data_IF_149599974952
#
_entry.id   IF_149599974952
#
_cell.length_a   1.000
_cell.length_b   1.000
_cell.length_c   1.000
_cell.angle_alpha   90.00
_cell.angle_beta   90.00
_cell.angle_gamma   90.00
#
_symmetry.space_group_name_H-M   'P 1'
#
loop_
_entity.id
_entity.type
_entity.pdbx_description
1 polymer ?
#
# COMPACT_ATOMS: atom_id res chain seq x y z
N UNK A 1 -32.57 -25.21 -40.52
CA UNK A 1 -31.94 -24.98 -39.66
C UNK A 1 -32.33 -23.98 -39.05
N UNK A 2 -32.87 -24.26 -37.79
CA UNK A 2 -33.61 -22.90 -37.12
C UNK A 2 -33.22 -21.92 -36.85
N UNK A 3 -33.97 -20.90 -37.25
CA UNK A 3 -33.13 -19.35 -37.34
C UNK A 3 -33.42 -18.69 -35.49
N UNK A 4 -32.59 -18.48 -34.71
CA UNK A 4 -32.66 -17.71 -33.37
C UNK A 4 -32.97 -16.79 -33.71
N UNK A 5 -33.95 -16.24 -32.63
CA UNK A 5 -34.80 -15.26 -32.70
C UNK A 5 -33.77 -14.23 -31.86
N UNK A 6 -33.84 -12.64 -32.26
CA UNK A 6 -33.40 -11.69 -31.62
C UNK A 6 -32.97 -11.64 -30.24
N UNK A 7 -34.62 -12.03 -29.87
CA UNK A 7 -34.66 -12.66 -28.14
C UNK A 7 -33.51 -13.42 -27.45
N UNK A 8 -34.04 -14.66 -28.33
CA UNK A 8 -33.00 -15.99 -27.90
C UNK A 8 -31.55 -15.58 -27.53
N UNK A 9 -30.96 -14.50 -29.19
CA UNK A 9 -30.03 -14.24 -29.04
C UNK A 9 -29.19 -13.40 -28.12
N UNK A 10 -30.35 -12.64 -27.54
CA UNK A 10 -29.69 -11.65 -26.52
C UNK A 10 -29.59 -11.84 -25.08
N UNK A 11 -30.54 -13.42 -24.84
CA UNK A 11 -30.34 -14.09 -23.55
C UNK A 11 -29.58 -15.00 -23.59
N UNK A 12 -28.60 -15.63 -24.69
CA UNK A 12 -27.66 -16.35 -24.50
C UNK A 12 -26.43 -15.37 -24.46
N UNK A 13 -26.18 -14.20 -25.18
CA UNK A 13 -25.43 -12.99 -24.64
C UNK A 13 -25.27 -13.12 -23.21
N UNK A 14 -26.55 -12.45 -22.91
CA UNK A 14 -26.57 -12.00 -21.23
C UNK A 14 -26.10 -13.40 -20.05
N UNK A 15 -27.13 -14.64 -20.70
CA UNK A 15 -26.37 -15.56 -20.07
C UNK A 15 -24.81 -16.17 -20.22
N UNK A 16 -24.31 -16.39 -21.31
CA UNK A 16 -22.81 -16.05 -21.59
C UNK A 16 -22.17 -15.26 -20.23
N UNK A 17 -22.50 -14.09 -20.84
CA UNK A 17 -21.40 -12.98 -19.76
C UNK A 17 -22.07 -13.62 -18.38
N UNK A 18 -23.11 -13.64 -17.99
CA UNK A 18 -23.28 -14.15 -16.31
C UNK A 18 -22.28 -15.46 -15.92
N UNK A 19 -22.36 -16.58 -16.86
CA UNK A 19 -21.77 -17.99 -16.46
C UNK A 19 -20.24 -17.33 -16.72
N UNK A 20 -19.64 -16.64 -17.36
CA UNK A 20 -18.35 -15.92 -17.42
C UNK A 20 -18.11 -15.73 -16.16
N UNK A 21 -18.75 -14.40 -15.97
CA UNK A 21 -18.32 -13.89 -14.53
C UNK A 21 -18.33 -14.63 -13.18
N UNK A 22 -19.85 -15.95 -13.17
CA UNK A 22 -19.39 -16.68 -12.31
C UNK A 22 -18.52 -17.84 -12.42
N UNK A 23 -17.68 -18.17 -13.41
CA UNK A 23 -16.54 -19.06 -13.35
C UNK A 23 -15.19 -18.21 -13.23
N UNK A 24 -15.19 -16.80 -13.59
CA UNK A 24 -14.04 -15.64 -12.80
C UNK A 24 -14.38 -16.15 -11.44
N UNK A 25 -15.23 -15.29 -10.51
CA UNK A 25 -15.62 -15.67 -9.75
C UNK A 25 -14.58 -16.92 -8.42
N UNK A 26 -15.39 -17.70 -9.63
CA UNK A 26 -14.86 -19.70 -8.50
C UNK A 26 -13.46 -19.52 -8.92
N UNK A 27 -12.73 -19.74 -10.05
CA UNK A 27 -11.81 -19.29 -10.46
C UNK A 27 -10.41 -18.19 -9.31
N UNK A 28 -11.27 -16.94 -8.82
CA UNK A 28 -10.52 -15.82 -8.06
C UNK A 28 -10.69 -16.50 -6.74
N UNK A 29 -11.68 -17.47 -6.21
CA UNK A 29 -11.98 -18.00 -5.02
C UNK A 29 -10.98 -18.99 -4.77
N UNK A 30 -11.15 -20.06 -5.80
CA UNK A 30 -10.25 -21.14 -5.87
C UNK A 30 -8.79 -20.62 -5.45
N UNK A 31 -8.10 -19.74 -6.59
CA UNK A 31 -7.19 -19.48 -6.26
C UNK A 31 -6.72 -18.66 -4.81
N UNK A 32 -7.86 -17.77 -4.49
CA UNK A 32 -6.90 -17.54 -3.16
C UNK A 32 -6.91 -18.79 -2.34
N UNK A 33 -7.99 -19.61 -2.16
CA UNK A 33 -8.22 -20.80 -1.23
C UNK A 33 -6.56 -21.67 -1.30
N UNK A 34 -6.22 -21.88 -2.65
CA UNK A 34 -4.68 -22.65 -2.50
C UNK A 34 -3.82 -21.86 -2.27
N UNK A 35 -3.64 -20.27 -2.28
CA UNK A 35 -2.73 -19.52 -1.89
C UNK A 35 -2.95 -19.73 -0.57
N UNK A 36 -3.70 -19.86 0.44
CA UNK A 36 -4.15 -19.36 2.04
C UNK A 36 -3.61 -21.34 2.22
N UNK A 37 -3.97 -22.30 1.49
CA UNK A 37 -3.68 -23.67 1.62
C UNK A 37 -1.92 -23.53 1.61
N UNK A 38 -1.24 -23.09 0.94
CA UNK A 38 0.24 -23.15 0.80
C UNK A 38 0.75 -22.53 1.69
N UNK A 39 0.45 -21.19 2.85
CA UNK A 39 0.86 -20.32 3.60
C UNK A 39 0.60 -21.50 4.53
N UNK A 40 -0.77 -22.34 5.03
CA UNK A 40 -1.06 -23.04 5.96
C UNK A 40 -0.45 -23.99 5.88
N UNK A 41 -0.10 -24.56 4.64
CA UNK A 41 1.02 -25.74 4.63
C UNK A 41 2.04 -25.54 5.43
N UNK A 42 2.86 -24.45 4.92
CA UNK A 42 4.30 -23.69 5.64
C UNK A 42 4.12 -23.58 7.29
N UNK A 43 3.32 -23.36 7.53
CA UNK A 43 3.09 -23.17 8.87
C UNK A 43 2.99 -24.64 9.83
N UNK A 44 2.18 -25.54 8.96
CA UNK A 44 2.28 -26.71 9.71
C UNK A 44 3.70 -27.53 9.70
N UNK A 45 4.59 -26.92 9.21
CA UNK A 45 5.84 -27.84 9.72
C UNK A 45 6.28 -27.11 11.10
N UNK A 46 5.62 -27.97 11.39
CA UNK A 46 5.93 -27.60 13.36
C UNK A 46 7.37 -28.20 13.52
N UNK A 47 7.91 -26.63 14.26
CA UNK A 47 9.08 -26.94 14.37
C UNK A 47 9.21 -27.72 16.53
N UNK A 48 10.64 -27.72 16.48
CA UNK A 48 10.62 -28.43 17.72
C UNK A 48 10.02 -28.27 18.83
N UNK A 49 9.23 -29.06 20.07
CA UNK A 49 9.13 -28.18 20.93
C UNK A 49 9.83 -27.40 22.14
N UNK A 50 10.75 -27.01 21.65
CA UNK A 50 11.92 -26.55 22.28
C UNK A 50 12.49 -25.13 20.89
N UNK A 51 11.40 -25.14 20.41
CA UNK A 51 11.23 -23.79 19.61
C UNK A 51 10.96 -22.56 19.77
N UNK A 52 11.42 -21.45 19.31
CA UNK A 52 10.90 -19.98 19.97
C UNK A 52 9.83 -19.74 18.87
N UNK A 53 8.38 -19.70 19.10
CA UNK A 53 7.20 -19.27 18.17
C UNK A 53 6.99 -18.40 18.07
N UNK A 54 6.98 -17.18 16.92
CA UNK A 54 6.95 -16.00 16.49
C UNK A 54 5.61 -16.34 15.10
N UNK A 55 4.54 -15.59 15.81
CA UNK A 55 3.01 -15.59 15.05
C UNK A 55 3.74 -13.83 14.29
N UNK A 56 3.21 -14.02 13.03
CA UNK A 56 2.80 -13.03 12.53
C UNK A 56 2.01 -12.56 11.87
N UNK A 57 1.25 -11.57 11.87
CA UNK A 57 -0.14 -11.27 12.28
C UNK A 57 -0.42 -9.19 10.59
N UNK A 58 -0.95 -9.38 9.83
CA UNK A 58 -1.00 -8.74 8.97
C UNK A 58 -1.75 -8.46 7.53
N UNK A 59 -1.91 -7.96 6.91
CA UNK A 59 -2.22 -7.72 5.29
C UNK A 59 -1.66 -8.49 4.35
N UNK A 60 -1.46 -7.67 3.03
CA UNK A 60 -0.78 -8.35 2.33
C UNK A 60 0.25 -7.74 1.60
N UNK A 61 0.80 -6.92 3.02
CA UNK A 61 2.20 -6.58 3.20
C UNK A 61 2.91 -7.58 4.12
N UNK A 62 2.28 -8.46 4.85
CA UNK A 62 2.83 -9.66 5.65
C UNK A 62 2.19 -11.21 4.90
N UNK A 63 1.25 -11.21 4.10
CA UNK A 63 1.08 -12.75 3.66
C UNK A 63 1.91 -13.20 2.20
N UNK A 64 1.86 -14.32 2.23
CA UNK A 64 2.64 -15.07 1.61
C UNK A 64 2.21 -14.82 0.19
N UNK A 65 3.13 -14.51 -1.28
CA UNK A 65 2.81 -14.68 -2.24
C UNK A 65 3.35 -15.69 -3.03
N UNK A 66 3.52 -16.03 -4.15
CA UNK A 66 4.26 -16.91 -5.01
C UNK A 66 5.46 -16.74 -5.00
N UNK A 67 6.23 -17.48 -4.51
CA UNK A 67 7.19 -17.47 -3.67
C UNK A 67 8.01 -17.03 -2.20
N UNK A 68 8.60 -17.85 -1.48
CA UNK A 68 8.88 -17.79 -0.35
C UNK A 68 10.01 -16.15 0.06
N UNK A 69 9.40 -15.37 -0.48
CA UNK A 69 9.61 -13.94 -0.17
C UNK A 69 9.47 -12.81 0.67
N UNK A 70 7.97 -13.56 1.06
CA UNK A 70 7.63 -13.07 2.66
C UNK A 70 8.51 -12.53 3.87
N UNK A 71 7.92 -11.64 4.24
CA UNK A 71 9.29 -10.94 5.37
C UNK A 71 8.81 -11.77 6.41
N UNK A 72 8.36 -12.39 6.54
CA UNK A 72 8.28 -13.40 8.15
C UNK A 72 9.01 -14.89 7.65
N UNK A 73 9.13 -15.38 6.42
CA UNK A 73 9.95 -16.14 5.83
C UNK A 73 11.37 -16.07 5.97
N UNK A 74 11.51 -14.50 5.29
CA UNK A 74 12.94 -14.10 5.32
C UNK A 74 13.49 -14.10 7.05
N UNK A 75 12.58 -13.58 8.29
CA UNK A 75 13.03 -13.51 9.29
C UNK A 75 13.24 -14.74 10.27
N UNK A 76 12.74 -15.81 9.39
CA UNK A 76 12.77 -17.70 10.31
C UNK A 76 14.23 -17.32 9.38
N UNK A 77 14.87 -17.56 8.58
CA UNK A 77 16.08 -17.61 7.89
C UNK A 77 17.15 -17.22 8.33
N UNK A 78 17.04 -15.62 8.66
CA UNK A 78 17.69 -15.02 9.26
C UNK A 78 18.00 -15.05 11.08
N UNK A 79 16.81 -15.49 11.37
CA UNK A 79 16.79 -15.62 12.89
C UNK A 79 17.92 -16.87 13.39
N UNK A 80 17.41 -18.19 12.19
CA UNK A 80 18.10 -19.29 12.36
C UNK A 80 19.66 -19.74 12.24
N UNK A 81 19.73 -18.50 10.91
CA UNK A 81 21.39 -18.20 10.67
C UNK A 81 22.34 -17.88 11.77
N UNK A 82 21.84 -16.74 12.61
CA UNK A 82 22.31 -15.74 13.88
C UNK A 82 22.33 -17.10 14.70
N UNK A 83 21.66 -18.05 14.99
CA UNK A 83 22.07 -18.68 16.07
C UNK A 83 21.97 -20.18 15.98
N UNK A 84 23.03 -20.77 16.31
CA UNK A 84 22.91 -22.40 16.52
C UNK A 84 22.29 -22.87 17.31
N UNK A 85 22.42 -22.06 19.02
CA UNK A 85 21.39 -22.79 19.74
C UNK A 85 20.05 -22.59 20.23
N UNK A 86 19.10 -21.17 19.21
CA UNK A 86 18.05 -21.77 19.40
C UNK A 86 17.50 -21.34 18.20
N UNK A 87 16.24 -22.01 18.04
CA UNK A 87 15.66 -22.22 16.54
C UNK A 87 14.44 -21.57 16.54
N UNK A 88 14.26 -20.80 15.81
CA UNK A 88 13.00 -19.73 15.88
C UNK A 88 11.60 -20.74 14.33
N UNK A 89 10.86 -20.73 15.43
CA UNK A 89 9.50 -21.02 13.63
C UNK A 89 8.71 -19.66 13.67
N UNK A 90 8.67 -19.12 12.78
CA UNK A 90 7.52 -18.44 12.21
C UNK A 90 6.49 -18.67 11.52
N UNK A 91 5.25 -18.39 12.03
CA UNK A 91 3.98 -18.80 11.33
C UNK A 91 3.55 -17.59 11.07
N UNK A 92 2.98 -17.44 9.86
CA UNK A 92 2.34 -16.18 8.60
C UNK A 92 1.29 -16.65 8.62
N UNK A 93 0.26 -15.13 9.29
CA UNK A 93 -1.25 -15.30 9.30
C UNK A 93 -1.49 -14.16 8.48
N UNK A 94 -0.74 -13.54 7.79
CA UNK A 94 -0.96 -12.38 6.88
C UNK A 94 -1.83 -12.86 5.93
N UNK A 95 -3.02 -11.58 5.37
CA UNK A 95 -4.16 -12.47 4.70
C UNK A 95 -4.18 -10.87 4.09
N UNK A 96 -4.39 -10.84 2.66
CA UNK A 96 -4.39 -9.94 1.56
C UNK A 96 -5.67 -9.34 1.71
N UNK A 97 -5.69 -8.04 1.28
CA UNK A 97 -7.12 -7.86 1.12
C UNK A 97 -8.06 -7.77 2.01
N UNK A 98 -7.50 -7.84 3.14
CA UNK A 98 -8.25 -7.74 5.31
C UNK A 98 -8.11 -6.67 5.44
N UNK A 99 -8.39 -6.29 7.04
CA UNK A 99 -8.05 -5.19 7.78
C UNK A 99 -7.96 -5.31 9.08
N UNK A 100 -7.36 -3.99 10.42
CA UNK A 100 -7.54 -4.53 11.66
C UNK A 100 -8.62 -5.20 12.19
N UNK A 101 -9.49 -4.75 11.58
CA UNK A 101 -11.35 -5.59 12.50
C UNK A 101 -11.03 -7.09 11.71
N UNK A 102 -10.52 -7.68 10.66
CA UNK A 102 -10.49 -9.10 10.34
C UNK A 102 -9.01 -10.09 10.91
N UNK A 103 -8.01 -8.99 11.68
CA UNK A 103 -7.02 -9.67 12.20
C UNK A 103 -7.71 -9.83 13.54
N UNK A 104 -8.45 -8.66 14.01
CA UNK A 104 -8.73 -8.98 15.45
C UNK A 104 -9.83 -9.87 15.62
N UNK A 105 -10.75 -10.13 14.50
CA UNK A 105 -11.28 -11.56 14.83
C UNK A 105 -10.73 -12.81 14.93
N UNK A 106 -9.88 -12.70 14.00
CA UNK A 106 -9.12 -14.35 14.04
C UNK A 106 -8.33 -14.39 15.62
N UNK A 107 -7.97 -13.41 16.10
CA UNK A 107 -6.38 -13.40 16.87
C UNK A 107 -6.83 -14.44 17.96
N UNK A 108 -7.38 -14.65 18.88
CA UNK A 108 -7.82 -15.26 20.01
C UNK A 108 -7.65 -16.92 19.19
N UNK A 109 -8.09 -17.36 18.54
CA UNK A 109 -7.92 -18.40 17.51
C UNK A 109 -6.65 -18.58 17.13
N UNK A 110 -6.13 -17.60 16.52
CA UNK A 110 -4.92 -17.74 16.10
C UNK A 110 -3.55 -18.24 17.00
N UNK A 111 -4.07 -17.02 18.68
CA UNK A 111 -3.04 -17.20 19.60
C UNK A 111 -3.73 -19.02 19.97
N UNK A 112 -4.68 -19.36 20.23
CA UNK A 112 -4.67 -20.84 20.51
C UNK A 112 -3.87 -22.04 19.92
N UNK A 113 -4.10 -21.32 18.57
CA UNK A 113 -3.71 -22.64 17.24
C UNK A 113 -2.15 -22.73 17.54
N UNK A 114 -1.38 -21.79 17.71
CA UNK A 114 -0.08 -21.59 17.65
C UNK A 114 0.89 -21.33 19.29
N UNK A 115 -0.18 -20.57 19.89
CA UNK A 115 0.86 -20.93 21.56
C UNK A 115 1.59 -20.14 21.53
N UNK A 116 1.82 -18.80 20.46
CA UNK A 116 3.38 -18.07 20.52
C UNK A 116 3.92 -17.59 21.37
N UNK A 117 5.30 -17.83 21.59
CA UNK A 117 5.90 -16.81 22.52
C UNK A 117 6.25 -15.54 22.28
N UNK A 118 6.37 -14.62 20.86
CA UNK A 118 6.18 -13.48 20.76
C UNK A 118 5.90 -13.34 19.42
N UNK A 119 4.81 -12.28 19.25
CA UNK A 119 3.56 -11.82 18.06
C UNK A 119 4.00 -10.42 17.63
N UNK A 120 4.52 -10.67 16.43
CA UNK A 120 4.58 -9.08 15.66
C UNK A 120 3.46 -8.96 14.73
N UNK A 121 2.88 -7.87 14.64
CA UNK A 121 1.89 -7.20 13.57
C UNK A 121 1.96 -6.28 12.80
N UNK A 122 1.94 -6.18 11.73
CA UNK A 122 1.92 -5.49 11.23
C UNK A 122 0.11 -5.11 9.90
N UNK A 123 -0.28 -3.96 10.67
CA UNK A 123 -1.83 -3.70 9.84
C UNK A 123 -1.90 -2.56 10.32
N UNK A 124 -2.97 -1.80 9.39
CA UNK A 124 -3.27 -0.03 9.17
C UNK A 124 -3.31 0.41 8.19
N UNK A 125 -2.78 -0.65 7.10
CA UNK A 125 -2.31 0.27 5.80
C UNK A 125 -3.93 -0.06 5.13
N UNK A 126 -4.80 -1.14 5.07
CA UNK A 126 -6.07 -1.00 4.71
C UNK A 126 -7.55 -0.59 5.34
N UNK A 127 -6.79 0.15 6.58
CA UNK A 127 -7.75 0.86 7.68
C UNK A 127 -8.32 2.39 7.23
N UNK A 128 -8.07 2.91 6.08
CA UNK A 128 -8.23 4.40 5.31
C UNK A 128 -9.73 4.24 5.39
N UNK A 129 -10.61 2.86 5.59
CA UNK A 129 -12.38 3.19 5.13
C UNK A 129 -12.93 3.26 6.35
N UNK A 130 -12.17 3.08 7.65
CA UNK A 130 -12.81 2.78 8.87
C UNK A 130 -13.59 4.39 9.35
N UNK A 131 -14.26 5.01 8.70
CA UNK A 131 -15.31 5.27 8.96
C UNK A 131 -16.86 5.16 8.41
N UNK A 132 -17.01 4.26 8.98
CA UNK A 132 -18.30 3.11 8.44
C UNK A 132 -19.57 3.94 9.78
N UNK A 133 -20.15 4.91 9.03
CA UNK A 133 -21.58 5.06 10.00
C UNK A 133 -22.71 3.77 9.86
N UNK A 134 -22.78 3.09 10.85
CA UNK A 134 -23.55 1.95 10.86
C UNK A 134 -25.24 2.21 10.45
N UNK A 135 -25.40 2.06 9.28
CA UNK A 135 -26.31 2.57 8.65
C UNK A 135 -27.04 1.39 7.81
N UNK A 136 -28.70 1.14 8.68
CA UNK A 136 -29.28 -0.27 8.54
C UNK A 136 -29.97 0.22 6.94
N UNK A 137 -29.46 0.64 6.11
CA UNK A 137 -29.91 0.72 4.88
C UNK A 137 -30.02 -0.67 3.30
N UNK A 138 -31.04 -0.43 2.61
CA UNK A 138 -30.65 -1.83 1.88
C UNK A 138 -29.60 -1.59 0.89
N UNK A 139 -29.16 -0.02 0.88
CA UNK A 139 -28.19 0.22 0.03
C UNK A 139 -26.73 0.01 0.60
N UNK A 140 -26.43 -0.24 1.59
CA UNK A 140 -25.40 -0.46 2.34
C UNK A 140 -25.81 -1.80 2.68
N UNK A 141 -26.59 -2.86 2.82
CA UNK A 141 -26.48 -3.76 2.54
C UNK A 141 -26.01 -4.66 1.29
N UNK A 142 -26.30 -4.26 0.04
CA UNK A 142 -25.84 -4.07 -1.17
C UNK A 142 -24.74 -3.95 -1.75
N UNK A 143 -23.98 -2.83 -0.57
CA UNK A 143 -22.66 -2.14 -0.85
C UNK A 143 -21.39 -3.70 -0.82
N UNK A 144 -22.18 -3.96 0.61
CA UNK A 144 -21.63 -4.92 1.51
C UNK A 144 -21.13 -6.28 0.96
N UNK A 145 -22.66 -6.62 0.27
CA UNK A 145 -22.23 -7.55 -0.45
C UNK A 145 -21.85 -7.37 -1.95
N UNK A 146 -21.73 -6.55 -2.65
CA UNK A 146 -21.02 -6.72 -3.93
C UNK A 146 -19.33 -6.07 -3.45
N UNK A 147 -18.95 -5.55 -2.35
CA UNK A 147 -17.67 -5.63 -1.49
C UNK A 147 -16.99 -6.97 -1.68
N UNK A 148 -18.21 -8.04 -0.78
CA UNK A 148 -17.13 -9.55 -1.18
C UNK A 148 -17.55 -10.48 -2.68
N UNK A 149 -17.76 -9.51 -3.61
CA UNK A 149 -17.57 -10.18 -4.80
C UNK A 149 -16.25 -9.49 -5.46
N UNK A 150 -15.26 -11.23 -5.54
CA UNK A 150 -13.64 -10.74 -5.85
C UNK A 150 -13.70 -10.29 -7.49
N UNK A 151 -14.76 -10.64 -8.31
CA UNK A 151 -14.83 -9.98 -9.39
C UNK A 151 -15.08 -8.39 -9.87
N UNK A 152 -16.27 -8.29 -8.85
CA UNK A 152 -16.25 -6.53 -8.47
C UNK A 152 -15.22 -6.05 -7.77
N UNK A 153 -14.16 -6.36 -6.82
CA UNK A 153 -12.83 -5.92 -6.33
C UNK A 153 -12.10 -5.62 -7.41
N UNK A 154 -11.87 -6.68 -8.59
CA UNK A 154 -11.07 -6.96 -9.32
C UNK A 154 -11.16 -5.72 -10.47
N UNK A 155 -12.76 -5.60 -10.71
CA UNK A 155 -12.90 -4.90 -12.18
C UNK A 155 -13.37 -3.39 -11.47
N UNK A 156 -13.11 -3.17 -9.88
CA UNK A 156 -12.68 -1.72 -9.41
C UNK A 156 -11.53 -1.49 -9.42
N UNK A 157 -10.60 -2.59 -9.41
CA UNK A 157 -8.87 -2.11 -9.51
C UNK A 157 -8.50 -1.67 -10.68
N UNK A 158 -8.99 -2.70 -12.03
CA UNK A 158 -9.24 -2.46 -13.37
C UNK A 158 -9.49 -1.34 -14.10
N UNK A 159 -10.85 -0.64 -13.09
CA UNK A 159 -10.82 0.73 -13.55
C UNK A 159 -10.07 1.74 -12.87
N UNK A 160 -9.56 1.26 -11.56
CA UNK A 160 -8.62 2.39 -11.26
C UNK A 160 -7.16 2.50 -11.87
N UNK A 161 -6.69 0.81 -12.40
CA UNK A 161 -5.58 0.94 -13.26
C UNK A 161 -5.59 1.68 -14.23
N UNK A 162 -6.53 1.33 -14.80
CA UNK A 162 -7.19 1.80 -16.61
C UNK A 162 -7.30 3.76 -16.60
N UNK A 163 -8.32 4.00 -15.93
CA UNK A 163 -8.15 5.72 -14.86
C UNK A 163 -6.94 5.88 -14.92
N UNK A 164 -5.82 5.81 -13.89
CA UNK A 164 -4.25 5.97 -14.10
C UNK A 164 -3.55 5.31 -15.45
N UNK A 165 -3.84 4.30 -16.09
CA UNK A 165 -3.55 4.30 -17.14
C UNK A 165 -3.91 5.40 -18.07
N UNK A 166 -5.28 5.52 -18.49
CA UNK A 166 -5.98 6.89 -18.88
C UNK A 166 -5.49 8.42 -18.26
N UNK A 167 -5.19 8.42 -17.13
CA UNK A 167 -4.50 9.72 -16.99
C UNK A 167 -3.22 9.53 -16.97
N UNK A 168 -1.79 8.53 -16.66
CA UNK A 168 -0.87 8.65 -17.30
C UNK A 168 -0.76 8.44 -19.30
N UNK A 169 -1.70 8.44 -19.91
CA UNK A 169 -2.01 8.39 -20.94
C UNK A 169 -2.15 10.08 -21.45
N UNK A 170 -3.17 10.56 -20.88
CA UNK A 170 -3.44 12.35 -20.74
C UNK A 170 -2.31 12.99 -19.78
N UNK A 171 -1.63 12.03 -19.11
CA UNK A 171 -0.44 13.07 -18.69
C UNK A 171 0.97 12.45 -19.72
N UNK A 172 1.17 11.56 -20.60
CA UNK A 172 1.60 11.77 -21.84
C UNK A 172 1.31 12.21 -22.93
N UNK A 173 0.39 12.66 -22.97
CA UNK A 173 -0.33 13.34 -24.03
C UNK A 173 -0.23 15.09 -23.57
N UNK A 174 -0.17 15.20 -22.65
CA UNK A 174 -0.21 16.41 -22.08
C UNK A 174 1.13 17.11 -21.24
N UNK A 175 1.97 16.82 -21.40
CA UNK A 175 3.33 17.01 -20.72
C UNK A 175 4.33 16.79 -21.72
N UNK A 176 5.67 17.64 -22.13
CA UNK A 176 6.70 18.42 -20.94
C UNK A 176 5.88 17.79 -19.95
N UNK A 177 6.54 16.88 -19.41
CA UNK A 177 6.26 16.40 -18.31
C UNK A 177 6.28 17.89 -16.75
N UNK A 178 7.19 18.26 -17.16
CA UNK A 178 7.02 20.22 -16.33
C UNK A 178 5.98 20.25 -16.03
N UNK A 179 4.95 20.80 -16.47
CA UNK A 179 3.87 21.20 -16.66
C UNK A 179 2.76 20.94 -15.61
N UNK A 180 2.67 19.02 -15.31
CA UNK A 180 1.95 18.74 -14.45
C UNK A 180 2.54 18.59 -13.26
N UNK A 181 3.67 18.27 -13.21
CA UNK A 181 4.62 18.23 -11.64
C UNK A 181 4.21 20.03 -11.43
N UNK A 182 4.36 20.96 -12.54
CA UNK A 182 4.23 22.55 -11.65
C UNK A 182 2.69 22.66 -11.25
N UNK A 183 1.81 21.89 -11.74
CA UNK A 183 0.45 22.38 -11.38
C UNK A 183 0.19 21.50 -10.17
N UNK A 184 0.68 20.21 -10.30
CA UNK A 184 0.49 19.51 -8.71
C UNK A 184 1.21 20.34 -7.39
N UNK A 185 2.50 20.26 -7.89
CA UNK A 185 2.83 21.32 -6.56
C UNK A 185 2.42 22.61 -5.99
N UNK A 186 2.12 23.42 -7.29
CA UNK A 186 1.28 24.45 -6.85
C UNK A 186 0.02 24.15 -6.19
N UNK A 187 -0.93 23.36 -6.71
CA UNK A 187 -2.09 23.06 -5.77
C UNK A 187 -1.96 22.12 -4.46
N UNK A 188 -0.56 22.18 -4.29
CA UNK A 188 -0.23 21.20 -2.86
C UNK A 188 -0.08 22.57 -1.66
N UNK A 189 0.46 23.76 -2.34
CA UNK A 189 1.06 24.46 -1.79
C UNK A 189 0.14 25.94 -1.82
N UNK A 190 -1.00 26.12 -2.16
CA UNK A 190 -1.62 26.80 -2.69
C UNK A 190 -2.50 27.30 -1.06
N UNK A 191 -2.69 25.97 -0.50
CA UNK A 191 -3.42 26.53 0.32
C UNK A 191 -2.96 26.14 2.27
N UNK A 192 -1.50 25.82 2.36
CA UNK A 192 -0.29 25.66 3.11
C UNK A 192 0.70 26.85 3.22
N UNK A 193 1.46 27.20 2.67
CA UNK A 193 2.33 28.16 2.94
C UNK A 193 3.18 29.06 1.38
N UNK A 194 2.56 30.47 1.16
CA UNK A 194 3.08 31.37 0.14
C UNK A 194 4.62 31.23 0.09
N UNK A 195 5.08 31.12 1.20
CA UNK A 195 6.60 30.89 1.12
C UNK A 195 7.47 29.80 0.24
N UNK A 196 7.05 28.57 0.73
CA UNK A 196 7.78 27.34 -0.33
C UNK A 196 7.26 27.06 -1.68
N UNK A 197 6.16 27.66 -1.37
CA UNK A 197 5.27 28.14 -3.27
C UNK A 197 6.13 28.71 -4.40
N UNK A 198 7.18 29.83 -4.19
CA UNK A 198 7.70 30.56 -4.79
C UNK A 198 9.30 29.67 -4.40
N UNK A 199 9.76 29.22 -3.73
CA UNK A 199 11.20 28.57 -4.34
C UNK A 199 10.43 27.37 -5.23
N UNK A 200 9.86 26.79 -4.79
CA UNK A 200 9.53 25.71 -5.94
C UNK A 200 9.10 26.61 -7.60
N UNK A 201 8.39 27.61 -7.54
CA UNK A 201 7.88 28.47 -8.76
C UNK A 201 9.61 29.12 -9.16
N UNK A 202 10.27 29.49 -8.27
CA UNK A 202 11.87 29.82 -9.22
C UNK A 202 12.49 28.13 -9.66
N UNK A 203 12.30 26.87 -9.34
CA UNK A 203 12.76 25.98 -10.14
C UNK A 203 12.41 26.05 -10.84
N UNK A 204 10.64 26.38 -11.65
CA UNK A 204 10.39 25.70 -12.57
C UNK A 204 10.81 26.82 -13.95
N UNK A 205 10.99 28.19 -13.35
CA UNK A 205 10.82 29.37 -14.06
C UNK A 205 12.44 29.99 -14.13
N UNK A 206 13.29 29.32 -13.33
CA UNK A 206 14.57 29.82 -13.25
C UNK A 206 15.28 28.45 -13.37
N UNK A 207 15.29 28.03 -12.64
CA UNK A 207 16.18 26.29 -12.84
C UNK A 207 17.11 25.73 -11.67
N UNK A 208 17.15 24.64 -11.53
CA UNK A 208 18.07 24.21 -10.55
C UNK A 208 19.00 24.99 -9.54
N UNK A 209 19.58 25.66 -9.77
CA UNK A 209 20.62 26.30 -9.49
C UNK A 209 20.34 27.83 -8.38
N UNK A 210 19.29 28.32 -9.10
CA UNK A 210 18.69 29.42 -8.84
C UNK A 210 17.80 29.36 -7.19
N UNK A 211 17.08 28.12 -7.92
CA UNK A 211 15.64 27.78 -6.58
C UNK A 211 17.23 27.06 -5.50
N UNK A 212 18.15 26.45 -5.35
CA UNK A 212 19.13 25.74 -4.55
C UNK A 212 19.54 27.35 -4.17
N UNK A 213 19.87 28.19 -4.56
CA UNK A 213 20.31 29.55 -4.16
C UNK A 213 19.61 29.95 -2.83
N UNK A 214 18.14 30.07 -3.43
CA UNK A 214 16.98 30.69 -2.46
C UNK A 214 16.77 29.55 -1.41
N UNK A 215 16.82 28.24 -1.43
CA UNK A 215 16.91 27.70 -0.26
C UNK A 215 17.76 27.52 0.73
N UNK A 216 19.04 27.57 0.17
CA UNK A 216 19.92 28.39 0.99
C UNK A 216 19.70 29.31 1.88
N UNK A 217 19.52 30.12 1.05
CA UNK A 217 18.84 31.92 1.67
C UNK A 217 18.23 31.63 2.90
N UNK A 218 17.43 31.25 2.54
CA UNK A 218 15.86 31.04 3.67
C UNK A 218 16.28 30.24 4.89
N UNK A 219 17.58 29.14 4.47
CA UNK A 219 18.20 28.74 5.93
C UNK A 219 18.99 29.56 6.34
N UNK A 220 19.67 30.30 5.92
CA UNK A 220 20.34 31.48 6.33
C UNK A 220 19.48 32.10 7.29
N UNK A 221 18.60 32.75 6.95
CA UNK A 221 17.47 33.41 7.40
C UNK A 221 17.54 33.06 8.62
N UNK A 222 16.45 31.46 8.60
CA UNK A 222 15.83 30.60 9.41
C UNK A 222 16.64 29.38 9.83
N UNK A 223 17.66 29.26 10.46
CA UNK A 223 18.59 28.11 11.12
C UNK A 223 17.74 27.11 11.61
N UNK A 224 16.61 27.29 11.87
CA UNK A 224 15.61 26.40 13.09
C UNK A 224 14.60 25.72 12.16
N UNK A 225 14.49 26.47 11.04
CA UNK A 225 13.16 25.94 10.24
C UNK A 225 13.29 24.34 9.91
N UNK A 226 12.58 23.61 10.59
CA UNK A 226 12.74 21.75 10.51
C UNK A 226 11.77 21.73 9.10
N UNK A 227 10.53 22.59 8.88
CA UNK A 227 10.16 22.43 7.50
C UNK A 227 10.79 22.91 6.26
N UNK A 228 11.26 23.72 6.57
CA UNK A 228 12.43 24.61 5.03
C UNK A 228 13.67 23.36 5.26
N UNK A 229 13.96 22.52 6.10
CA UNK A 229 14.89 21.23 5.86
C UNK A 229 14.25 20.14 4.89
N UNK A 230 12.79 19.87 5.29
CA UNK A 230 12.01 18.96 4.43
C UNK A 230 12.03 19.52 2.96
N UNK A 231 11.73 20.76 2.76
CA UNK A 231 11.11 21.07 1.40
C UNK A 231 12.22 20.83 0.33
N UNK A 232 13.26 21.48 1.14
CA UNK A 232 14.76 21.41 0.50
C UNK A 232 15.57 19.97 0.14
N UNK A 233 15.31 18.67 0.88
CA UNK A 233 14.83 17.71 0.70
C UNK A 233 14.33 17.13 -0.15
N UNK A 234 13.05 17.72 -0.38
CA UNK A 234 12.25 17.38 -1.73
C UNK A 234 12.66 17.97 -2.60
N UNK A 235 13.47 18.54 -2.99
CA UNK A 235 13.81 19.32 -4.06
C UNK A 235 15.10 18.60 -4.28
N UNK A 236 15.94 18.30 -3.49
CA UNK A 236 17.02 17.30 -4.13
C UNK A 236 16.13 15.80 -4.62
N UNK A 237 15.38 15.10 -3.77
CA UNK A 237 15.00 13.86 -3.96
C UNK A 237 14.23 14.03 -5.80
N UNK A 238 13.53 15.36 -5.70
CA UNK A 238 13.18 15.61 -6.98
C UNK A 238 14.24 15.43 -8.06
N UNK A 239 15.43 15.66 -7.76
CA UNK A 239 16.42 16.01 -8.45
C UNK A 239 17.73 14.57 -8.50
N UNK A 240 16.74 13.41 -8.41
CA UNK A 240 17.35 11.81 -7.90
C UNK A 240 18.57 12.24 -7.14
N UNK A 241 19.08 13.54 -6.14
CA UNK A 241 19.94 13.59 -5.31
C UNK A 241 19.80 13.02 -3.87
N UNK A 242 19.52 11.52 -3.62
CA UNK A 242 18.86 10.75 -3.09
C UNK A 242 19.83 10.76 -1.51
N UNK A 243 21.20 11.09 -1.53
CA UNK A 243 22.15 11.34 -0.70
C UNK A 243 21.83 12.68 0.06
N UNK A 244 21.85 13.88 -0.73
CA UNK A 244 21.63 15.45 -0.12
C UNK A 244 20.00 15.38 0.38
N UNK A 245 19.25 14.61 -0.09
CA UNK A 245 18.11 14.88 0.32
C UNK A 245 17.86 14.37 2.33
N UNK A 246 18.62 13.18 1.98
CA UNK A 246 18.51 12.39 3.40
C UNK A 246 19.49 13.10 4.52
N UNK A 247 20.72 13.79 4.06
CA UNK A 247 21.20 14.64 5.28
C UNK A 247 20.15 15.85 5.40
N UNK A 248 19.49 16.17 4.45
CA UNK A 248 18.41 17.74 5.33
C UNK A 248 17.57 17.10 6.09
N UNK A 249 17.16 15.77 5.40
CA UNK A 249 15.47 15.20 6.38
C UNK A 249 15.86 14.82 8.02
N UNK A 250 17.47 14.85 7.53
CA UNK A 250 17.96 14.18 9.03
C UNK A 250 18.45 15.45 9.84
N UNK A 251 18.69 16.88 9.46
CA UNK A 251 18.71 17.89 10.05
C UNK A 251 17.29 18.21 9.97
N UNK A 252 15.92 18.29 9.56
CA UNK A 252 14.63 18.54 9.78
C UNK A 252 13.96 17.78 11.53
N UNK A 253 14.93 16.42 11.32
CA UNK A 253 14.84 15.61 12.90
C UNK A 253 15.40 16.33 13.65
N UNK A 254 16.75 16.17 13.49
CA UNK A 254 16.80 17.14 14.69
C UNK A 254 16.32 18.23 15.59
N UNK A 255 16.39 19.13 14.52
CA UNK A 255 15.83 20.34 14.75
C UNK A 255 14.30 20.33 15.66
N UNK A 256 13.74 19.45 15.00
CA UNK A 256 12.22 19.07 14.87
C UNK A 256 11.99 17.40 15.23
N UNK A 257 12.45 16.73 16.21
CA UNK A 257 12.14 15.80 16.56
C UNK A 257 10.51 15.30 16.44
N UNK A 258 9.58 16.06 16.65
CA UNK A 258 8.34 15.88 16.70
C UNK A 258 7.69 16.23 15.37
N UNK A 259 8.35 16.45 14.59
CA UNK A 259 7.64 16.71 12.98
C UNK A 259 7.76 15.38 12.08
N UNK A 260 6.22 14.78 12.07
CA UNK A 260 6.30 13.51 11.90
C UNK A 260 6.79 13.67 10.22
N UNK A 261 6.31 14.19 9.57
CA UNK A 261 7.12 14.95 8.06
C UNK A 261 8.23 14.38 7.94
N UNK A 262 9.39 14.55 9.07
CA UNK A 262 10.73 14.57 8.85
C UNK A 262 11.01 13.21 8.91
N UNK A 263 9.93 12.36 9.37
CA UNK A 263 10.47 10.98 9.17
C UNK A 263 9.76 10.34 8.19
N UNK A 264 8.94 10.66 7.23
CA UNK A 264 8.41 9.88 6.38
C UNK A 264 8.42 10.80 5.24
N UNK A 265 9.38 11.77 5.11
CA UNK A 265 9.78 12.31 3.71
C UNK A 265 10.88 11.54 3.04
#
# INVERSE_FOLDING_TARGET
>A
MIKTTNKQKIVLIIGGILFTLLFLEIGLRIGGFILLSIQDSENSIIGDNKDYRILTLGESTTADFIGNFSWPRQLEDILNNRSSKIKFKVFNEGVGGTNTAYILSNLEDNLDKYNPDIVITMMGANDYKLRVKYEESLGVKVSLWLEDIRVYKLSKLLLIAWKNKLKNLNIIRASNTKDIERKFVIKKYEDESQNYLELWQTYWNHGAIKAEEMFKKSLEEDPKNAEMYIEFGLFYQYQIKFDKAEDLFKKSIEINPENEKGYVS
#
